data_IF_653605179151
#
_entry.id   IF_653605179151
#
_cell.length_a   1.000
_cell.length_b   1.000
_cell.length_c   1.000
_cell.angle_alpha   90.00
_cell.angle_beta   90.00
_cell.angle_gamma   90.00
#
_symmetry.space_group_name_H-M   'P 1'
#
loop_
_entity.id
_entity.type
_entity.pdbx_description
1 polymer ?
#
# COMPACT_ATOMS: atom_id res chain seq x y z
N UNK A 1 7.64 -64.24 42.98
CA UNK A 1 7.34 -63.54 41.36
C UNK A 1 7.47 -62.47 40.81
N UNK A 2 8.96 -62.00 40.65
CA UNK A 2 9.35 -60.62 40.22
C UNK A 2 8.29 -60.27 39.12
N UNK A 3 8.03 -58.88 39.27
CA UNK A 3 7.73 -58.28 37.72
C UNK A 3 8.03 -56.76 37.84
N UNK A 4 9.09 -56.92 36.65
CA UNK A 4 9.94 -55.63 36.08
C UNK A 4 9.19 -55.10 35.03
N UNK A 5 9.48 -53.30 34.62
CA UNK A 5 9.06 -52.85 33.75
C UNK A 5 8.36 -51.98 33.54
N UNK A 6 8.09 -50.46 32.89
CA UNK A 6 9.38 -49.76 32.82
C UNK A 6 8.48 -48.45 32.30
N UNK A 7 9.83 -47.10 32.90
CA UNK A 7 9.10 -45.40 32.44
C UNK A 7 8.21 -45.13 31.41
N UNK A 8 7.80 -44.21 31.33
CA UNK A 8 7.47 -42.92 30.61
C UNK A 8 6.46 -42.45 30.32
N UNK A 9 6.06 -41.12 30.23
CA UNK A 9 6.37 -40.08 30.26
C UNK A 9 6.47 -38.91 30.88
N UNK A 10 7.22 -37.97 31.63
CA UNK A 10 7.19 -36.99 32.04
C UNK A 10 6.31 -35.84 30.46
N UNK A 11 5.25 -35.29 30.92
CA UNK A 11 4.42 -34.15 30.14
C UNK A 11 5.82 -32.87 29.24
N UNK A 12 5.14 -32.52 28.63
CA UNK A 12 5.55 -31.45 28.00
C UNK A 12 6.36 -30.46 28.40
N UNK A 13 7.56 -30.42 28.41
CA UNK A 13 8.11 -29.14 28.78
C UNK A 13 8.92 -28.10 27.21
N UNK A 14 7.45 -27.78 27.00
CA UNK A 14 7.15 -26.34 26.09
C UNK A 14 7.90 -25.37 26.91
N UNK A 15 9.23 -25.15 26.93
CA UNK A 15 9.80 -23.85 27.59
C UNK A 15 9.22 -22.54 27.13
N UNK A 16 7.79 -22.29 27.33
CA UNK A 16 7.81 -20.68 27.08
C UNK A 16 8.82 -20.18 27.68
N UNK A 17 9.48 -18.93 26.92
CA UNK A 17 10.23 -18.05 26.96
C UNK A 17 9.37 -16.93 26.89
N UNK A 18 8.15 -16.99 28.25
CA UNK A 18 7.87 -15.84 28.36
C UNK A 18 8.70 -14.78 29.65
N UNK A 19 9.47 -13.97 28.37
CA UNK A 19 9.84 -13.00 28.48
C UNK A 19 8.80 -12.01 29.16
N UNK A 20 7.93 -12.25 29.88
CA UNK A 20 7.15 -11.31 30.68
C UNK A 20 8.22 -10.10 31.02
N UNK A 21 8.49 -9.09 30.41
CA UNK A 21 8.45 -7.33 30.36
C UNK A 21 7.80 -7.19 31.72
N UNK A 22 7.82 -7.30 33.23
CA UNK A 22 7.08 -6.70 33.79
C UNK A 22 7.50 -5.28 33.68
N UNK A 23 6.53 -4.39 33.16
CA UNK A 23 7.04 -3.16 32.84
C UNK A 23 6.36 -2.67 34.07
N UNK A 24 7.00 -1.96 35.06
CA UNK A 24 7.39 -1.43 36.03
C UNK A 24 6.40 -0.14 35.81
N UNK A 25 5.67 0.34 34.92
CA UNK A 25 5.09 0.96 34.49
C UNK A 25 3.52 0.56 34.11
N UNK A 26 2.24 0.99 34.41
CA UNK A 26 0.92 0.61 34.05
C UNK A 26 0.94 1.18 32.91
N UNK A 27 -0.01 0.57 31.73
CA UNK A 27 0.14 1.09 30.52
C UNK A 27 -0.52 2.44 30.44
N UNK A 28 -0.56 3.44 30.05
CA UNK A 28 -1.43 4.98 29.69
C UNK A 28 -2.68 4.48 29.26
N UNK A 29 -3.76 4.40 29.89
CA UNK A 29 -5.01 3.87 29.10
C UNK A 29 -5.44 5.44 28.04
N UNK A 30 -6.02 4.94 26.84
CA UNK A 30 -6.47 6.28 26.32
C UNK A 30 -5.33 7.05 25.57
N UNK A 31 -3.83 6.82 25.72
CA UNK A 31 -2.88 8.02 25.29
C UNK A 31 -2.77 7.81 23.99
N UNK A 32 -2.93 8.88 23.28
CA UNK A 32 -2.52 9.34 21.88
C UNK A 32 -1.52 9.64 21.53
N UNK A 33 -0.89 9.30 20.34
CA UNK A 33 0.71 9.63 19.72
C UNK A 33 0.83 11.27 19.97
N UNK A 34 1.77 11.70 20.22
CA UNK A 34 1.99 13.17 19.30
C UNK A 34 2.00 13.71 18.04
N UNK A 35 1.63 14.42 17.76
CA UNK A 35 0.86 14.68 16.55
C UNK A 35 1.83 14.66 15.51
N UNK A 36 3.07 14.51 15.72
CA UNK A 36 4.46 13.97 14.19
C UNK A 36 4.59 13.01 14.17
N UNK A 37 3.76 12.09 15.38
CA UNK A 37 4.38 10.59 14.58
C UNK A 37 2.91 10.03 14.24
N UNK A 38 1.52 11.02 14.45
CA UNK A 38 0.50 10.40 14.09
C UNK A 38 0.05 10.94 12.63
N UNK A 39 1.40 11.95 12.14
CA UNK A 39 1.29 12.44 10.59
C UNK A 39 2.27 11.62 9.80
N UNK A 40 2.52 10.38 10.24
CA UNK A 40 4.25 10.03 9.81
C UNK A 40 3.35 9.33 8.72
N UNK A 41 2.02 8.50 8.43
CA UNK A 41 1.72 7.60 7.82
C UNK A 41 1.69 8.50 5.84
N UNK A 42 0.85 10.07 6.35
CA UNK A 42 0.87 11.13 5.65
C UNK A 42 1.96 11.35 5.12
N UNK A 43 3.06 11.43 5.18
CA UNK A 43 4.70 11.93 5.29
C UNK A 43 5.29 10.58 4.59
N UNK A 44 4.63 9.51 4.48
CA UNK A 44 5.41 8.00 4.11
C UNK A 44 4.14 8.29 2.71
N UNK A 45 3.52 8.48 2.49
CA UNK A 45 2.50 8.24 1.32
C UNK A 45 2.88 9.37 0.20
N UNK A 46 2.98 10.57 0.94
CA UNK A 46 3.61 11.46 0.02
C UNK A 46 5.33 10.78 -0.27
N UNK A 47 6.23 10.25 -0.28
CA UNK A 47 7.29 9.71 -0.24
C UNK A 47 6.71 9.20 -1.03
N UNK A 48 6.06 7.95 -1.61
CA UNK A 48 6.18 7.42 -1.94
C UNK A 48 5.48 7.58 -3.54
N UNK A 49 4.31 8.70 -3.15
CA UNK A 49 3.98 9.32 -4.32
C UNK A 49 5.38 10.12 -5.28
N UNK A 50 5.90 10.28 -4.83
CA UNK A 50 7.46 11.50 -4.84
C UNK A 50 8.03 10.25 -5.87
N UNK A 51 8.23 8.81 -5.23
CA UNK A 51 9.29 7.74 -5.43
C UNK A 51 8.82 7.42 -6.43
N UNK A 52 7.34 7.22 -7.52
CA UNK A 52 6.66 6.70 -8.79
C UNK A 52 7.30 6.82 -9.98
N UNK A 53 7.32 6.05 -10.59
CA UNK A 53 8.02 6.00 -12.23
C UNK A 53 6.85 6.82 -12.73
N UNK A 54 6.70 7.92 -13.53
CA UNK A 54 5.86 8.47 -14.67
C UNK A 54 4.68 7.20 -15.17
N UNK A 55 5.27 5.97 -15.47
CA UNK A 55 3.64 5.05 -15.86
C UNK A 55 3.31 5.07 -14.52
N UNK A 56 3.77 4.89 -13.05
CA UNK A 56 3.33 4.59 -12.14
C UNK A 56 2.63 5.43 -11.49
N UNK A 57 3.05 6.97 -11.79
CA UNK A 57 2.44 8.07 -11.62
C UNK A 57 1.02 8.20 -12.48
N UNK A 58 1.34 7.89 -13.76
CA UNK A 58 -0.15 8.25 -14.50
C UNK A 58 -0.67 7.15 -13.73
N UNK A 59 -0.91 5.66 -14.28
CA UNK A 59 -1.75 5.18 -13.64
C UNK A 59 -2.35 5.83 -12.31
N UNK A 60 -1.68 5.92 -11.15
CA UNK A 60 -2.13 6.31 -9.62
C UNK A 60 -3.26 7.48 -10.34
N UNK A 61 -2.65 8.70 -10.85
CA UNK A 61 -3.60 10.03 -11.12
C UNK A 61 -4.79 9.39 -11.91
N UNK A 62 -4.81 8.17 -12.86
CA UNK A 62 -5.93 8.08 -13.69
C UNK A 62 -6.61 7.06 -12.43
N UNK A 63 -6.34 6.41 -11.90
CA UNK A 63 -7.38 5.43 -10.50
C UNK A 63 -7.89 6.55 -9.83
N UNK A 64 -7.24 7.74 -9.51
CA UNK A 64 -7.46 8.59 -8.17
C UNK A 64 -8.17 9.54 -9.04
N UNK A 65 -8.14 9.76 -10.35
CA UNK A 65 -9.30 10.84 -10.90
C UNK A 65 -8.53 11.90 -10.78
N UNK A 66 -7.47 12.31 -10.81
CA UNK A 66 -6.91 13.10 -10.46
C UNK A 66 -6.46 13.81 -12.12
N UNK A 67 -7.03 14.53 -12.62
CA UNK A 67 -7.04 14.99 -14.01
C UNK A 67 -6.27 16.07 -14.67
N UNK A 68 -6.26 16.92 -13.73
CA UNK A 68 -4.79 17.83 -13.84
C UNK A 68 -3.18 17.19 -13.46
N UNK A 69 -3.24 16.74 -12.72
CA UNK A 69 -2.06 15.98 -12.15
C UNK A 69 -1.69 14.42 -13.57
N UNK A 70 -2.35 13.74 -13.50
CA UNK A 70 -2.62 12.83 -15.20
C UNK A 70 -1.59 13.69 -16.20
N UNK A 71 -2.48 14.81 -16.95
CA UNK A 71 -2.17 15.78 -17.98
C UNK A 71 -0.61 16.34 -17.60
N UNK A 72 -0.27 16.83 -16.33
CA UNK A 72 1.23 17.31 -16.08
C UNK A 72 1.85 16.11 -16.54
N UNK A 73 1.67 15.28 -16.10
CA UNK A 73 2.50 13.49 -16.55
C UNK A 73 2.56 13.01 -17.66
N UNK A 74 1.61 13.29 -18.74
CA UNK A 74 1.60 12.78 -20.01
C UNK A 74 2.42 14.14 -21.10
N UNK A 75 2.15 15.38 -20.55
CA UNK A 75 3.09 16.09 -21.18
C UNK A 75 4.40 16.38 -21.13
N UNK A 76 5.06 16.10 -19.46
CA UNK A 76 6.22 15.95 -19.74
C UNK A 76 6.69 14.66 -20.05
N UNK A 77 6.57 13.58 -20.19
CA UNK A 77 6.98 12.16 -20.65
C UNK A 77 6.28 11.65 -21.09
N UNK A 78 5.52 12.18 -23.03
CA UNK A 78 5.63 12.28 -24.21
C UNK A 78 4.67 11.17 -24.29
N UNK A 79 3.81 11.19 -23.54
CA UNK A 79 2.25 10.09 -23.43
C UNK A 79 2.42 8.73 -22.97
N UNK A 80 3.66 8.92 -22.10
CA UNK A 80 3.95 7.67 -21.18
C UNK A 80 2.70 7.16 -20.33
N UNK A 81 1.74 5.85 -20.60
CA UNK A 81 1.46 5.14 -19.70
C UNK A 81 0.13 5.72 -20.49
N UNK A 82 -0.28 6.27 -21.15
CA UNK A 82 -1.81 6.14 -22.13
C UNK A 82 -2.90 5.01 -21.75
N UNK A 83 -2.54 3.88 -22.09
CA UNK A 83 -3.28 2.86 -22.39
C UNK A 83 -3.63 2.46 -20.97
N UNK A 84 -2.42 2.08 -20.21
CA UNK A 84 -2.89 1.41 -18.90
C UNK A 84 -3.73 2.52 -18.05
N UNK A 85 -3.28 3.72 -17.45
CA UNK A 85 -3.93 4.72 -17.29
C UNK A 85 -5.86 4.46 -17.87
N UNK A 86 -6.09 4.42 -18.97
CA UNK A 86 -7.21 4.22 -19.43
C UNK A 86 -7.68 3.45 -18.81
N UNK A 87 -7.42 2.28 -18.89
CA UNK A 87 -7.86 0.93 -18.42
C UNK A 87 -8.44 1.06 -17.06
N UNK A 88 -7.56 1.54 -16.31
CA UNK A 88 -7.57 1.93 -14.46
C UNK A 88 -8.96 2.65 -14.37
N UNK A 89 -8.59 3.72 -15.22
CA UNK A 89 -9.85 4.96 -15.28
C UNK A 89 -11.21 4.60 -15.42
N UNK A 90 -11.05 3.49 -16.56
CA UNK A 90 -12.22 3.40 -17.02
C UNK A 90 -12.90 1.85 -16.03
N UNK A 91 -11.95 1.30 -15.28
CA UNK A 91 -12.22 0.22 -14.50
C UNK A 91 -12.69 0.91 -13.28
N UNK A 92 -11.98 2.05 -12.63
CA UNK A 92 -12.16 3.07 -11.66
C UNK A 92 -13.19 3.68 -11.24
N UNK A 93 -14.22 3.97 -12.97
CA UNK A 93 -15.66 4.84 -12.85
C UNK A 93 -15.03 6.50 -13.17
N UNK A 94 -13.96 6.59 -13.28
CA UNK A 94 -13.11 8.08 -13.65
C UNK A 94 -13.25 8.60 -14.81
N UNK A 95 -14.55 8.65 -15.31
CA UNK A 95 -15.18 9.39 -16.45
C UNK A 95 -14.52 10.85 -17.47
N UNK A 96 -14.16 11.92 -16.17
CA UNK A 96 -13.86 12.88 -16.59
C UNK A 96 -11.95 12.34 -17.24
N UNK A 97 -11.11 11.23 -16.67
CA UNK A 97 -10.09 10.78 -16.70
C UNK A 97 -10.39 10.31 -18.11
N UNK A 98 -11.09 9.50 -17.84
CA UNK A 98 -11.29 8.72 -19.25
C UNK A 98 -11.25 9.90 -20.83
N UNK A 99 -12.30 10.45 -20.38
CA UNK A 99 -12.69 11.77 -21.59
C UNK A 99 -11.28 12.06 -22.22
N UNK A 100 -10.89 12.50 -20.67
CA UNK A 100 -9.87 13.56 -21.24
C UNK A 100 -8.18 12.43 -21.87
N UNK A 101 -8.51 11.38 -21.23
CA UNK A 101 -7.27 10.35 -22.35
C UNK A 101 -7.78 9.71 -23.34
N UNK A 102 -8.86 9.78 -24.10
CA UNK A 102 -9.56 9.53 -24.76
C UNK A 102 -9.39 10.18 -26.36
N UNK A 103 -8.95 11.30 -26.23
CA UNK A 103 -8.27 12.59 -26.81
C UNK A 103 -6.87 12.06 -27.43
N UNK A 104 -6.59 11.52 -26.61
CA UNK A 104 -4.96 11.03 -27.13
C UNK A 104 -4.90 9.76 -27.73
N UNK A 105 -5.50 8.69 -27.47
CA UNK A 105 -5.78 7.38 -27.82
C UNK A 105 -6.25 7.34 -29.36
N UNK A 106 -6.70 8.19 -29.87
CA UNK A 106 -7.82 8.25 -31.01
C UNK A 106 -6.70 8.56 -32.52
N UNK A 107 -5.64 9.56 -32.28
CA UNK A 107 -4.51 9.77 -33.29
C UNK A 107 -3.79 8.41 -33.26
N UNK A 108 -4.09 7.42 -33.20
CA UNK A 108 -3.02 6.05 -32.80
C UNK A 108 -3.58 4.80 -33.53
N UNK A 109 -4.93 4.89 -33.89
CA UNK A 109 -5.71 3.65 -34.37
C UNK A 109 -6.13 4.44 -35.82
N UNK A 110 -5.55 5.38 -36.45
CA UNK A 110 -5.63 5.65 -37.55
C UNK A 110 -4.44 4.89 -38.27
N UNK A 111 -3.96 3.74 -38.23
CA UNK A 111 -2.99 3.45 -39.22
C UNK A 111 -2.53 2.00 -39.67
#
# INVERSE_FOLDING_TARGET
MQKIRSNQAQDGATRQNKSESSSKYERLKDATFPRAIMVLPHVLSLINTMLMSPEEAAIEAARTGQSRWLRDIIHRFEGCGIKEAFLIAAGSGQVVVVADLYTYIDPICEG
#
